data_IF_735225803104
#
_entry.id   IF_735225803104
#
_cell.length_a   1.000
_cell.length_b   1.000
_cell.length_c   1.000
_cell.angle_alpha   90.00
_cell.angle_beta   90.00
_cell.angle_gamma   90.00
#
_symmetry.space_group_name_H-M   'P 1'
#
loop_
_entity.id
_entity.type
_entity.pdbx_description
1 polymer ?
#
# COMPACT_ATOMS: atom_id res chain seq x y z
N UNK A 1 -19.66 -5.03 4.09
CA UNK A 1 -19.70 -3.50 3.81
C UNK A 1 -19.30 -3.66 2.30
N UNK A 2 -19.75 -2.26 1.46
CA UNK A 2 -19.63 -2.16 0.50
C UNK A 2 -18.07 -1.48 0.60
N UNK A 3 -17.31 -1.75 -0.94
CA UNK A 3 -15.76 -1.17 -0.96
C UNK A 3 -16.28 0.18 -1.58
N UNK A 4 -15.13 1.14 -1.82
CA UNK A 4 -15.25 2.03 -3.11
C UNK A 4 -13.98 1.86 -3.13
N UNK A 5 -13.86 1.84 -4.29
CA UNK A 5 -12.23 1.95 -4.72
C UNK A 5 -12.12 3.15 -5.88
N UNK A 6 -11.33 3.84 -4.55
CA UNK A 6 -10.63 5.12 -5.56
C UNK A 6 -9.88 5.70 -6.69
N UNK A 7 -8.81 4.68 -6.34
CA UNK A 7 -7.58 4.26 -7.62
C UNK A 7 -7.23 2.96 -7.85
N UNK A 8 -7.20 2.36 -8.96
CA UNK A 8 -6.64 1.21 -8.76
C UNK A 8 -5.56 1.34 -10.54
N UNK A 9 -4.49 0.69 -10.46
CA UNK A 9 -4.01 0.02 -11.54
C UNK A 9 -3.33 -0.84 -11.48
N UNK A 10 -2.92 -1.92 -12.50
CA UNK A 10 -2.26 -3.54 -12.69
C UNK A 10 -1.71 -3.24 -13.92
N UNK A 11 -0.45 -4.07 -14.18
CA UNK A 11 0.12 -4.18 -15.19
C UNK A 11 1.67 -4.72 -14.82
N UNK A 12 2.17 -5.35 -15.74
CA UNK A 12 3.66 -5.68 -15.86
C UNK A 12 4.91 -4.42 -15.34
N UNK A 13 5.77 -4.80 -14.58
CA UNK A 13 6.26 -3.38 -14.56
C UNK A 13 8.12 -4.85 -14.36
N UNK A 14 9.04 -3.68 -14.41
CA UNK A 14 9.59 -4.43 -14.44
C UNK A 14 10.43 -4.29 -12.37
N UNK A 15 11.17 -4.99 -11.87
CA UNK A 15 11.35 -4.48 -10.54
C UNK A 15 12.01 -3.57 -10.05
N UNK A 16 12.77 -2.78 -11.19
CA UNK A 16 13.44 -1.37 -11.39
C UNK A 16 12.61 -0.33 -10.94
N UNK A 17 11.43 -0.18 -12.18
CA UNK A 17 10.31 0.70 -11.82
C UNK A 17 9.44 0.41 -10.85
N UNK A 18 9.12 -1.07 -10.11
CA UNK A 18 8.93 -0.58 -9.03
C UNK A 18 9.16 -0.50 -8.18
N UNK A 19 10.62 -0.77 -7.93
CA UNK A 19 11.68 0.08 -6.75
C UNK A 19 11.54 1.46 -6.92
N UNK A 20 11.25 1.89 -7.94
CA UNK A 20 11.43 3.49 -8.18
C UNK A 20 10.21 4.32 -7.91
N UNK A 21 8.49 3.39 -7.40
CA UNK A 21 7.61 4.16 -7.26
C UNK A 21 7.83 3.80 -5.84
N UNK A 22 8.24 3.13 -5.26
CA UNK A 22 8.13 2.54 -4.11
C UNK A 22 8.80 3.43 -2.96
N UNK A 23 10.05 4.04 -3.90
CA UNK A 23 10.91 5.44 -3.09
C UNK A 23 9.94 6.05 -2.88
N UNK A 24 9.56 6.39 -4.17
CA UNK A 24 8.50 8.12 -4.61
C UNK A 24 7.61 8.34 -3.31
N UNK A 25 6.64 7.04 -3.11
CA UNK A 25 6.12 6.96 -1.79
C UNK A 25 6.72 7.11 -0.56
N UNK A 26 7.56 6.24 -0.59
CA UNK A 26 8.92 6.40 0.86
C UNK A 26 8.45 8.13 1.04
N UNK A 27 9.25 8.90 0.17
CA UNK A 27 9.98 10.02 0.29
C UNK A 27 8.80 10.90 0.59
N UNK A 28 7.65 10.70 -0.04
CA UNK A 28 6.89 11.45 0.25
C UNK A 28 6.01 11.00 1.89
N UNK A 29 5.95 10.10 1.90
CA UNK A 29 5.41 9.85 3.85
C UNK A 29 6.68 10.18 4.33
N UNK A 30 8.21 9.90 4.18
CA UNK A 30 8.97 10.55 5.17
C UNK A 30 8.86 12.40 4.98
N UNK A 31 8.61 13.00 4.02
CA UNK A 31 8.10 14.44 3.73
C UNK A 31 7.14 14.74 4.74
N UNK A 32 6.21 13.87 5.16
CA UNK A 32 4.64 14.17 5.12
C UNK A 32 3.97 15.42 4.45
N UNK A 33 4.05 14.53 3.02
CA UNK A 33 3.74 15.11 1.92
C UNK A 33 2.00 14.45 1.58
N UNK A 34 1.16 14.80 1.08
CA UNK A 34 0.35 14.42 -0.04
C UNK A 34 1.22 13.24 -0.94
N UNK A 35 0.03 12.10 -1.00
CA UNK A 35 0.50 11.29 -1.83
C UNK A 35 -0.81 11.08 -3.04
N UNK A 36 -0.31 11.59 -4.44
CA UNK A 36 -0.76 11.87 -5.33
C UNK A 36 -0.58 10.25 -6.61
N UNK A 37 -1.79 9.55 -7.04
CA UNK A 37 -1.93 8.20 -7.81
C UNK A 37 -2.14 8.97 -8.94
N UNK A 38 -1.61 8.25 -9.80
CA UNK A 38 -2.04 8.80 -10.97
C UNK A 38 -1.63 7.74 -11.91
N UNK A 39 -2.63 7.12 -13.15
CA UNK A 39 -2.53 6.26 -14.26
C UNK A 39 -3.72 6.80 -15.37
N UNK A 40 -3.15 7.79 -16.12
CA UNK A 40 -3.87 7.50 -17.87
C UNK A 40 -4.64 8.90 -17.32
N UNK A 41 -5.75 9.40 -17.04
CA UNK A 41 -6.77 9.72 -16.97
C UNK A 41 -7.51 10.18 -15.54
N UNK A 42 -6.74 8.92 -14.57
CA UNK A 42 -6.87 8.85 -13.35
C UNK A 42 -6.11 9.52 -12.43
N UNK A 43 -6.76 10.39 -11.00
CA UNK A 43 -5.93 10.73 -10.56
C UNK A 43 -6.45 11.01 -9.05
N UNK A 44 -5.91 11.01 -8.16
CA UNK A 44 -6.77 10.79 -6.63
C UNK A 44 -4.94 11.59 -5.78
N UNK A 45 -5.59 11.93 -4.88
CA UNK A 45 -4.37 12.73 -3.80
C UNK A 45 -5.45 12.34 -2.64
N UNK A 46 -4.50 11.51 -1.74
CA UNK A 46 -4.79 11.14 -0.64
C UNK A 46 -3.77 11.66 0.59
N UNK A 47 -3.81 11.77 1.82
CA UNK A 47 -3.11 12.57 2.86
C UNK A 47 -3.26 11.90 4.21
N UNK A 48 -2.35 10.55 4.32
CA UNK A 48 -1.83 10.28 5.02
C UNK A 48 -1.72 10.96 6.27
N UNK A 49 -2.23 10.08 7.52
CA UNK A 49 -1.83 11.26 9.02
C UNK A 49 -0.19 11.06 9.46
N UNK A 50 0.08 11.77 10.58
CA UNK A 50 1.39 10.77 10.73
C UNK A 50 2.04 9.62 11.51
N UNK A 51 0.74 9.43 12.04
CA UNK A 51 0.78 8.00 12.78
C UNK A 51 -0.41 6.97 11.84
N UNK A 52 0.06 6.26 10.72
CA UNK A 52 -0.89 5.36 9.76
C UNK A 52 -0.79 4.17 10.55
N UNK A 53 -1.80 2.78 10.16
CA UNK A 53 -1.42 1.67 10.38
C UNK A 53 -0.12 1.54 9.41
N UNK A 54 0.88 0.45 9.13
CA UNK A 54 1.14 -0.46 8.23
C UNK A 54 1.23 -1.51 8.27
N UNK A 55 0.64 -2.65 7.12
CA UNK A 55 0.34 -3.77 7.23
C UNK A 55 0.98 -4.25 5.91
N UNK A 56 2.12 -5.26 5.97
CA UNK A 56 2.44 -5.94 4.86
C UNK A 56 2.36 -7.83 5.58
N UNK A 57 1.83 -8.21 4.31
CA UNK A 57 1.42 -9.67 3.81
C UNK A 57 1.87 -9.80 2.70
N UNK A 58 2.65 -11.26 3.08
CA UNK A 58 3.00 -12.20 2.15
C UNK A 58 1.74 -13.36 1.82
N UNK A 59 1.20 -13.62 0.33
CA UNK A 59 0.30 -14.83 0.20
C UNK A 59 0.80 -15.36 -1.01
N UNK A 60 -0.04 -16.84 -0.77
CA UNK A 60 0.10 -17.63 -1.71
C UNK A 60 -1.23 -17.62 -2.35
N UNK A 61 -1.97 -17.11 -3.16
CA UNK A 61 -3.14 -17.65 -3.88
C UNK A 61 -3.24 -18.38 -4.76
N UNK A 62 -4.78 -19.53 -4.64
CA UNK A 62 -5.17 -20.43 -5.58
C UNK A 62 -4.98 -21.74 -4.19
N UNK A 63 -5.48 -22.82 -5.71
CA UNK A 63 -5.22 -24.39 -5.30
C UNK A 63 -4.74 -25.03 -4.13
N UNK A 64 -4.68 -25.35 -3.03
CA UNK A 64 -3.17 -26.14 -2.29
C UNK A 64 -2.71 -26.87 -2.75
N UNK A 65 -3.16 -27.71 -3.99
CA UNK A 65 -2.43 -29.14 -4.25
C UNK A 65 -1.89 -28.55 -5.74
N UNK A 66 -2.11 -27.05 -6.60
CA UNK A 66 -1.32 -26.73 -7.85
C UNK A 66 -0.79 -25.18 -7.25
N UNK A 67 0.08 -24.95 -8.33
CA UNK A 67 0.84 -23.66 -8.32
C UNK A 67 -0.14 -22.66 -8.16
N UNK A 68 -0.06 -21.84 -7.84
CA UNK A 68 -1.01 -20.48 -7.46
C UNK A 68 -0.01 -18.98 -7.44
N UNK A 69 -0.98 -17.88 -7.48
CA UNK A 69 -0.10 -16.75 -7.48
C UNK A 69 0.45 -16.46 -6.03
N UNK A 70 1.92 -15.93 -5.77
CA UNK A 70 2.43 -15.18 -4.88
C UNK A 70 2.33 -13.24 -4.85
N UNK A 71 1.61 -13.18 -4.18
CA UNK A 71 1.92 -11.78 -3.54
C UNK A 71 2.52 -11.06 -2.55
N UNK A 72 3.07 -9.94 -2.65
CA UNK A 72 3.49 -9.13 -1.58
C UNK A 72 2.67 -7.77 -1.38
N UNK A 73 2.15 -7.81 -0.25
CA UNK A 73 1.41 -6.55 -0.08
C UNK A 73 1.83 -5.19 0.93
N UNK A 74 1.60 -4.16 0.56
CA UNK A 74 2.10 -2.93 1.81
C UNK A 74 0.77 -2.16 1.78
N UNK A 75 0.41 -2.06 3.05
CA UNK A 75 -1.00 -1.50 3.14
C UNK A 75 -0.71 -0.36 4.27
N UNK A 76 -1.16 0.49 3.41
CA UNK A 76 -1.37 2.26 4.51
C UNK A 76 -2.96 2.60 5.00
N UNK A 77 -3.16 2.30 5.87
CA UNK A 77 -4.82 2.27 6.49
C UNK A 77 -4.88 3.37 7.36
N UNK A 78 -5.72 3.93 7.50
CA UNK A 78 -6.32 5.66 8.38
C UNK A 78 -7.51 5.36 8.49
N UNK A 79 -8.02 6.44 9.01
CA UNK A 79 -9.82 6.59 9.50
C UNK A 79 -9.71 7.90 8.62
N UNK A 80 -10.83 8.65 7.68
CA UNK A 80 -11.25 9.20 6.79
C UNK A 80 -10.99 10.58 7.60
N UNK A 81 -11.97 10.63 9.03
CA UNK A 81 -12.00 11.68 9.68
C UNK A 81 -10.50 12.26 10.27
N UNK A 82 -9.26 11.20 10.77
CA UNK A 82 -8.42 11.37 11.07
C UNK A 82 -8.26 11.05 12.31
N UNK A 83 -9.07 10.04 13.09
CA UNK A 83 -8.72 9.43 14.12
C UNK A 83 -7.69 8.44 13.79
N UNK A 84 -6.53 8.19 14.77
CA UNK A 84 -5.35 7.79 15.44
C UNK A 84 -5.32 6.13 14.40
N UNK A 85 -5.26 5.58 13.88
CA UNK A 85 -5.35 4.18 14.19
C UNK A 85 -5.35 3.21 15.21
N UNK A 86 -6.01 2.92 16.09
CA UNK A 86 -5.80 1.82 17.00
C UNK A 86 -5.41 0.45 16.60
N UNK A 87 -4.11 0.35 16.13
CA UNK A 87 -3.75 -0.94 15.76
C UNK A 87 -2.87 -1.72 16.74
N UNK A 88 -3.11 -2.57 17.12
CA UNK A 88 -2.51 -3.87 18.00
C UNK A 88 -1.23 -3.48 17.67
N UNK A 89 -0.47 -3.30 18.84
CA UNK A 89 0.99 -3.26 18.40
C UNK A 89 1.68 -4.68 17.78
N UNK A 90 1.68 -5.44 16.65
CA UNK A 90 2.31 -6.17 15.94
C UNK A 90 3.93 -6.09 16.60
N UNK A 91 4.52 -7.22 16.42
CA UNK A 91 6.18 -7.53 17.15
C UNK A 91 6.68 -6.28 15.70
N UNK A 92 8.03 -6.26 16.19
CA UNK A 92 8.94 -5.56 15.41
C UNK A 92 8.99 -5.63 14.17
N UNK A 93 8.60 -4.79 12.36
CA UNK A 93 8.51 -4.98 11.58
C UNK A 93 9.56 -4.99 11.43
N UNK A 94 10.78 -6.32 10.18
CA UNK A 94 12.30 -6.18 9.96
C UNK A 94 12.18 -6.23 8.13
N UNK A 95 13.56 -6.01 7.52
CA UNK A 95 13.36 -6.02 6.46
C UNK A 95 15.13 -5.95 6.11
N UNK A 96 15.28 -7.50 5.73
CA UNK A 96 16.99 -7.98 5.54
C UNK A 96 17.28 -7.79 4.12
#
# INVERSE_FOLDING_TARGET
MPEEVLFQSEGSQSRSEIASYLRRVANKLDAGDDITLTAGEQSVTMTPPAQPTFEVKAEREGPTDSPGELSIEFEIEWAEDGEDGNAESGGELEIE
#
